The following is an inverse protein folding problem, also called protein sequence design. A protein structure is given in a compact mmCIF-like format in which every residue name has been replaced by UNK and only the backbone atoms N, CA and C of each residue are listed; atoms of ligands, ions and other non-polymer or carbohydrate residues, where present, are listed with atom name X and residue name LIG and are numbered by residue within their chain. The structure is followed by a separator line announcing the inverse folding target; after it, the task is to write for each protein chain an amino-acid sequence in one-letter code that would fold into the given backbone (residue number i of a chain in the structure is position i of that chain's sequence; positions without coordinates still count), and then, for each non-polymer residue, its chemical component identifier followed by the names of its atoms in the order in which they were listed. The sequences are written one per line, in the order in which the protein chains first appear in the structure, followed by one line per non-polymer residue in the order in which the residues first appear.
data_IF_038192521365
#
_entry.id   IF_038192521365
#
_cell.length_a   1.000
_cell.length_b   1.000
_cell.length_c   1.000
_cell.angle_alpha   90.00
_cell.angle_beta   90.00
_cell.angle_gamma   90.00
#
_symmetry.space_group_name_H-M   'P 1'
#
loop_
_entity.id
_entity.type
_entity.pdbx_description
1 polymer ?
#
# COMPACT_ATOMS: atom_id res chain seq x y z
N UNK A 1 23.80 -23.38 15.13
CA UNK A 1 21.84 -23.32 15.63
C UNK A 1 22.33 -21.90 16.50
N UNK A 2 21.36 -20.56 15.65
CA UNK A 2 21.17 -19.74 16.13
C UNK A 2 20.06 -19.62 17.82
N UNK A 3 20.36 -19.62 18.88
CA UNK A 3 19.88 -19.56 19.91
C UNK A 3 18.83 -18.38 19.66
N UNK A 4 17.57 -18.52 20.15
CA UNK A 4 16.61 -17.11 19.92
C UNK A 4 16.92 -16.17 20.88
N UNK A 5 17.63 -16.40 21.78
CA UNK A 5 18.40 -15.43 22.76
C UNK A 5 19.53 -14.74 21.98
N UNK A 6 20.05 -14.86 21.38
CA UNK A 6 20.72 -14.31 20.24
C UNK A 6 20.39 -13.60 19.08
N UNK A 7 19.29 -13.95 18.53
CA UNK A 7 18.24 -13.15 17.94
C UNK A 7 17.64 -12.05 18.65
N UNK A 8 17.41 -12.12 19.95
CA UNK A 8 16.96 -11.05 20.63
C UNK A 8 17.63 -9.89 21.31
N UNK A 9 18.97 -10.25 21.65
CA UNK A 9 19.91 -9.18 21.45
C UNK A 9 20.26 -8.21 20.38
N UNK A 10 20.40 -9.31 19.46
CA UNK A 10 20.55 -8.85 18.15
C UNK A 10 19.77 -7.35 17.64
N UNK A 11 18.60 -7.71 17.45
CA UNK A 11 17.40 -6.63 17.59
C UNK A 11 17.18 -5.59 19.02
N UNK A 12 17.94 -6.02 19.83
CA UNK A 12 18.11 -4.58 21.09
C UNK A 12 18.59 -3.84 20.41
N UNK A 13 20.23 -4.36 19.71
CA UNK A 13 21.87 -3.60 19.63
C UNK A 13 21.13 -2.99 18.34
N UNK A 14 20.21 -3.19 17.31
CA UNK A 14 20.06 -2.30 15.99
C UNK A 14 18.95 -1.35 16.57
N UNK A 15 18.36 -1.59 17.73
CA UNK A 15 16.95 -0.74 18.48
C UNK A 15 17.99 0.50 18.70
N UNK A 16 18.73 0.38 19.87
CA UNK A 16 19.44 0.96 20.46
C UNK A 16 21.03 1.84 19.72
N UNK A 17 21.33 1.30 19.23
CA UNK A 17 22.20 2.07 18.21
C UNK A 17 21.64 2.63 16.86
N UNK A 18 20.51 2.02 16.47
CA UNK A 18 19.88 2.97 15.69
C UNK A 18 19.81 4.35 16.02
N UNK A 19 20.64 5.65 16.31
CA UNK A 19 20.20 6.56 16.67
C UNK A 19 18.97 7.38 16.66
N UNK A 20 18.94 7.82 17.99
CA UNK A 20 18.71 9.07 17.74
C UNK A 20 18.27 10.15 17.04
N UNK A 21 16.87 9.78 16.51
CA UNK A 21 16.21 11.46 15.77
C UNK A 21 15.25 11.15 17.33
N UNK A 22 15.73 12.05 18.46
CA UNK A 22 14.71 12.81 18.95
C UNK A 22 14.19 13.80 18.23
N UNK A 23 13.31 13.26 17.38
CA UNK A 23 12.28 14.53 16.58
C UNK A 23 11.19 14.49 17.77
N UNK A 24 11.43 15.85 18.27
CA UNK A 24 10.19 15.44 19.38
C UNK A 24 8.94 15.56 18.75
N UNK A 25 8.72 14.63 18.88
CA UNK A 25 7.04 14.24 18.38
C UNK A 25 5.84 15.26 18.88
N UNK A 26 6.28 16.69 19.00
CA UNK A 26 5.45 17.50 19.37
C UNK A 26 4.16 17.57 18.95
N UNK A 27 3.31 17.08 19.29
CA UNK A 27 1.81 16.69 18.96
C UNK A 27 1.17 18.00 18.51
N UNK A 28 1.53 18.85 18.08
CA UNK A 28 0.97 19.98 16.93
C UNK A 28 -0.03 19.11 16.11
N UNK A 29 -0.93 19.02 16.65
CA UNK A 29 -2.19 18.45 15.71
C UNK A 29 -2.73 19.65 15.32
N UNK A 30 -2.49 19.89 14.00
CA UNK A 30 -3.05 21.08 13.61
C UNK A 30 -4.56 21.07 13.77
N UNK A 31 -5.34 21.67 14.22
CA UNK A 31 -6.99 22.06 15.16
C UNK A 31 -7.53 21.77 13.46
N UNK A 32 -8.31 20.74 13.70
CA UNK A 32 -9.46 20.05 13.01
C UNK A 32 -9.10 20.54 11.15
N UNK A 33 -8.33 19.78 10.34
CA UNK A 33 -7.78 19.90 9.58
C UNK A 33 -9.98 19.37 8.41
N UNK A 34 -10.14 20.70 7.78
CA UNK A 34 -11.94 19.98 7.22
C UNK A 34 -11.43 18.94 6.29
N UNK A 35 -11.93 17.89 6.72
CA UNK A 35 -12.35 16.67 5.98
C UNK A 35 -12.47 17.08 4.88
N UNK A 36 -12.14 16.98 3.87
CA UNK A 36 -11.87 17.62 2.41
C UNK A 36 -12.50 15.91 1.98
N UNK A 37 -13.53 15.61 1.45
CA UNK A 37 -14.67 14.66 1.31
C UNK A 37 -13.59 14.17 -0.09
N UNK A 38 -12.79 12.72 0.62
CA UNK A 38 -12.50 12.69 0.00
C UNK A 38 -13.01 11.27 -1.08
N UNK A 39 -12.83 11.43 -2.04
CA UNK A 39 -13.94 10.78 -3.08
C UNK A 39 -12.99 9.87 -3.15
N UNK A 40 -13.69 8.47 -3.90
CA UNK A 40 -13.13 7.34 -4.72
C UNK A 40 -11.93 8.32 -5.92
N UNK A 41 -11.06 7.25 -5.86
CA UNK A 41 -10.52 7.35 -6.81
C UNK A 41 -10.66 7.74 -8.95
N UNK A 42 -10.28 8.50 -9.50
CA UNK A 42 -10.83 8.45 -10.86
C UNK A 42 -10.41 7.55 -11.35
N UNK A 43 -11.11 6.83 -12.88
CA UNK A 43 -10.81 5.92 -13.44
C UNK A 43 -9.63 6.13 -14.00
N UNK A 44 -8.93 7.56 -14.74
CA UNK A 44 -7.76 7.68 -15.39
C UNK A 44 -6.61 7.51 -14.18
N UNK A 45 -6.93 7.67 -13.00
CA UNK A 45 -5.67 7.59 -11.83
C UNK A 45 -5.79 5.89 -11.75
N UNK A 46 -6.67 5.69 -12.03
CA UNK A 46 -6.29 3.57 -11.83
C UNK A 46 -5.52 3.43 -12.92
N UNK A 47 -5.63 3.84 -13.96
CA UNK A 47 -5.42 3.68 -15.75
C UNK A 47 -3.63 4.03 -15.49
N UNK A 48 -3.49 5.39 -15.30
CA UNK A 48 -2.16 6.27 -14.75
C UNK A 48 -1.27 5.07 -14.08
N UNK A 49 -2.21 4.70 -12.52
CA UNK A 49 -1.26 3.65 -11.83
C UNK A 49 -0.92 2.27 -12.40
N UNK A 50 -1.86 1.80 -13.25
CA UNK A 50 -1.75 0.73 -13.95
C UNK A 50 -0.13 0.95 -14.79
N UNK A 51 -0.29 1.59 -15.47
CA UNK A 51 0.58 2.13 -16.46
C UNK A 51 2.02 1.93 -15.60
N UNK A 52 1.80 2.53 -14.34
CA UNK A 52 3.82 3.21 -13.90
C UNK A 52 3.67 1.91 -13.31
N UNK A 53 2.81 0.57 -13.13
CA UNK A 53 3.74 -0.67 -12.53
C UNK A 53 4.73 -1.02 -13.62
N UNK A 54 6.01 -1.21 -12.86
CA UNK A 54 7.40 -2.14 -13.16
C UNK A 54 7.01 -3.48 -13.86
N UNK A 55 7.20 -3.50 -15.60
CA UNK A 55 6.86 -4.67 -15.65
C UNK A 55 7.88 -5.64 -15.54
N UNK A 56 7.64 -7.13 -15.70
CA UNK A 56 8.82 -7.86 -14.82
C UNK A 56 9.18 -7.77 -13.30
N UNK A 57 8.30 -7.08 -12.29
CA UNK A 57 8.24 -7.63 -11.48
C UNK A 57 7.56 -9.24 -10.84
N UNK A 58 8.30 -10.18 -10.55
CA UNK A 58 8.22 -11.22 -9.95
C UNK A 58 6.74 -11.16 -9.46
N UNK A 59 5.74 -11.86 -10.21
CA UNK A 59 4.36 -12.25 -9.52
C UNK A 59 4.62 -12.64 -7.96
N UNK A 60 3.96 -11.62 -7.19
CA UNK A 60 3.52 -12.38 -5.71
C UNK A 60 3.08 -14.15 -6.24
N UNK A 61 2.69 -14.32 -5.21
CA UNK A 61 2.01 -15.74 -5.17
C UNK A 61 0.75 -15.86 -5.70
N UNK A 62 0.14 -15.16 -6.59
CA UNK A 62 -1.52 -14.87 -7.67
C UNK A 62 -1.23 -14.95 -8.77
N UNK A 63 0.48 -15.09 -9.08
CA UNK A 63 0.61 -15.08 -10.28
C UNK A 63 0.16 -14.23 -11.21
N UNK A 64 -0.52 -12.96 -10.92
CA UNK A 64 -0.59 -11.50 -11.69
C UNK A 64 0.57 -10.72 -12.09
N UNK A 65 0.94 -10.83 -13.50
CA UNK A 65 2.23 -10.16 -13.79
C UNK A 65 1.54 -8.54 -14.27
N UNK A 66 2.10 -7.74 -14.10
CA UNK A 66 2.18 -6.18 -14.35
C UNK A 66 1.46 -6.31 -15.97
N UNK A 67 2.07 -6.96 -16.73
CA UNK A 67 1.76 -7.04 -18.00
C UNK A 67 0.44 -7.84 -18.25
N UNK A 68 -0.34 -8.43 -17.78
CA UNK A 68 -1.65 -8.77 -18.23
C UNK A 68 -2.81 -7.46 -17.82
N UNK A 69 -2.28 -6.71 -16.80
CA UNK A 69 -3.22 -5.32 -16.02
C UNK A 69 -3.03 -4.59 -17.13
N UNK A 70 -2.06 -4.14 -18.10
CA UNK A 70 -1.72 -3.55 -19.22
C UNK A 70 -2.87 -3.90 -20.52
N UNK A 71 -2.46 -4.68 -20.57
CA UNK A 71 -2.61 -5.80 -21.95
C UNK A 71 -4.31 -6.17 -21.67
N UNK A 72 -4.73 -6.60 -20.85
CA UNK A 72 -6.14 -6.88 -20.64
C UNK A 72 -7.05 -6.15 -21.33
N UNK A 73 -6.55 -5.11 -21.51
CA UNK A 73 -7.67 -3.86 -22.15
C UNK A 73 -8.77 -3.11 -21.84
N UNK A 74 -9.44 -2.81 -22.05
CA UNK A 74 -10.41 -1.36 -21.10
C UNK A 74 -11.14 -1.77 -20.42
N UNK A 75 -11.86 -3.48 -20.59
CA UNK A 75 -12.70 -3.88 -19.38
C UNK A 75 -12.07 -3.87 -18.30
N UNK A 76 -10.85 -4.30 -18.24
CA UNK A 76 -10.23 -5.25 -16.56
C UNK A 76 -10.49 -3.62 -16.09
N UNK A 77 -9.57 -2.24 -16.47
CA UNK A 77 -9.71 -0.93 -15.64
C UNK A 77 -10.78 -0.98 -15.30
N UNK A 78 -12.04 -1.01 -16.13
CA UNK A 78 -13.41 -0.74 -15.46
C UNK A 78 -14.10 -1.90 -14.12
N UNK A 79 -13.75 -3.06 -14.18
CA UNK A 79 -13.29 -4.00 -13.42
C UNK A 79 -12.69 -3.71 -12.04
N UNK A 80 -11.76 -3.11 -12.10
CA UNK A 80 -10.67 -2.78 -11.27
C UNK A 80 -11.06 -1.21 -10.27
N UNK A 81 -11.39 -0.44 -11.01
CA UNK A 81 -12.27 0.62 -10.88
C UNK A 81 -13.44 0.09 -10.06
N UNK A 82 -14.49 -0.50 -10.27
CA UNK A 82 -15.30 -1.14 -9.32
C UNK A 82 -15.31 -1.53 -8.07
N UNK A 83 -14.12 -2.42 -8.38
CA UNK A 83 -13.50 -2.78 -7.25
C UNK A 83 -13.16 -2.18 -6.13
N UNK A 84 -12.23 -1.05 -6.30
CA UNK A 84 -11.59 -0.02 -6.01
C UNK A 84 -12.72 0.78 -4.87
N UNK A 85 -13.81 1.32 -6.13
CA UNK A 85 -15.07 1.96 -5.67
C UNK A 85 -15.91 0.92 -4.41
N UNK A 86 -16.20 -0.38 -4.31
CA UNK A 86 -16.55 -0.93 -3.67
C UNK A 86 -16.06 -1.51 -2.39
N UNK A 87 -14.88 -1.24 -2.44
CA UNK A 87 -14.04 -1.39 -0.89
C UNK A 87 -14.01 0.12 -0.55
N UNK A 88 -13.84 1.09 -0.93
CA UNK A 88 -13.74 2.45 -0.93
C UNK A 88 -14.93 2.84 0.05
N UNK A 89 -16.14 2.25 -0.77
CA UNK A 89 -17.55 2.59 -0.23
C UNK A 89 -18.35 1.66 1.42
N UNK A 90 -17.69 0.24 1.00
CA UNK A 90 -18.03 0.07 2.35
C UNK A 90 -17.06 -0.35 2.99
N UNK A 91 -15.91 0.19 3.06
CA UNK A 91 -14.73 -0.03 3.98
C UNK A 91 -14.26 -1.37 4.71
N UNK A 92 -14.74 -2.16 3.78
CA UNK A 92 -14.83 -3.76 4.40
C UNK A 92 -13.59 -4.70 2.64
N UNK A 93 -13.61 -5.50 3.35
CA UNK A 93 -12.51 -6.14 2.63
C UNK A 93 -13.58 -7.02 1.54
N UNK A 94 -13.78 -7.51 0.59
CA UNK A 94 -14.68 -8.37 -0.09
C UNK A 94 -14.09 -9.90 0.61
N UNK A 95 -15.45 -10.31 0.82
CA UNK A 95 -15.07 -12.30 1.06
C UNK A 95 -15.33 -12.26 0.06
N UNK A 96 -13.82 -13.38 -0.05
CA UNK A 96 -13.25 -14.52 -1.38
C UNK A 96 -14.61 -14.90 -1.82
#
# INVERSE_FOLDING_TARGET
MTSKQSIINRWEDYLLNSGNRKEDYCHNIPDIVDYDVIHPPETNKIKNAINKLKNNTSPWQDSASAQLLKNEGPRMYENLYNFIVSVWNSEKQPLD
#
